data_IF_049734293842
#
_entry.id   IF_049734293842
#
_cell.length_a   1.000
_cell.length_b   1.000
_cell.length_c   1.000
_cell.angle_alpha   90.00
_cell.angle_beta   90.00
_cell.angle_gamma   90.00
#
_symmetry.space_group_name_H-M   'P 1'
#
loop_
_entity.id
_entity.type
_entity.pdbx_description
1 polymer ?
#
# COMPACT_ATOMS: atom_id res chain seq x y z
N UNK A 1 6.94 -4.09 11.85
CA UNK A 1 6.64 -3.01 12.59
C UNK A 1 8.11 -2.45 13.53
N UNK A 2 9.19 -3.02 13.39
CA UNK A 2 10.25 -3.08 14.49
C UNK A 2 10.90 -1.71 13.55
N UNK A 3 10.64 -0.85 12.56
CA UNK A 3 11.55 0.53 12.02
C UNK A 3 10.42 1.72 13.04
N UNK A 4 9.44 1.05 13.26
CA UNK A 4 8.80 2.74 14.32
C UNK A 4 9.32 2.39 15.87
N UNK A 5 9.67 1.33 16.05
CA UNK A 5 10.36 0.84 17.66
C UNK A 5 11.66 1.55 17.79
N UNK A 6 12.12 1.20 16.84
CA UNK A 6 13.62 1.96 16.55
C UNK A 6 13.45 3.34 16.55
N UNK A 7 12.97 3.77 15.23
CA UNK A 7 12.57 5.42 15.44
C UNK A 7 12.19 5.58 16.61
N UNK A 8 11.29 5.20 17.59
CA UNK A 8 10.75 5.91 18.93
C UNK A 8 11.66 6.05 20.18
N UNK A 9 12.37 4.50 19.93
CA UNK A 9 13.47 4.48 20.60
C UNK A 9 14.57 5.55 20.65
N UNK A 10 15.38 6.04 19.02
CA UNK A 10 15.87 7.06 19.29
C UNK A 10 15.87 8.38 19.59
N UNK A 11 14.37 8.64 18.91
CA UNK A 11 13.29 9.75 19.56
C UNK A 11 13.63 10.28 21.07
N UNK A 12 13.37 9.57 21.60
CA UNK A 12 13.01 9.07 23.24
C UNK A 12 14.45 9.66 23.75
N UNK A 13 15.47 8.52 22.95
CA UNK A 13 17.21 8.91 23.56
C UNK A 13 17.49 10.17 23.00
N UNK A 14 17.12 11.45 22.23
CA UNK A 14 17.49 12.13 21.79
C UNK A 14 16.88 13.26 22.13
N UNK A 15 15.52 13.45 22.84
CA UNK A 15 14.67 14.30 23.78
C UNK A 15 15.91 14.28 24.73
N UNK A 16 15.94 13.13 25.75
CA UNK A 16 16.15 12.77 27.06
C UNK A 16 18.11 13.86 26.72
N UNK A 17 19.05 13.38 26.04
CA UNK A 17 19.71 13.79 25.78
C UNK A 17 19.89 15.84 25.94
N UNK A 18 19.02 16.13 24.85
CA UNK A 18 18.84 17.34 25.09
C UNK A 18 18.00 17.89 26.00
N UNK A 19 17.06 17.18 26.90
CA UNK A 19 16.67 17.69 28.26
C UNK A 19 18.08 17.51 29.24
N UNK A 20 18.52 16.86 29.30
CA UNK A 20 20.31 16.41 29.88
C UNK A 20 20.93 17.23 29.82
N UNK A 21 21.51 17.94 28.62
CA UNK A 21 22.23 18.92 28.49
C UNK A 21 21.57 20.53 28.31
N UNK A 22 20.43 20.42 28.54
CA UNK A 22 19.84 21.47 28.54
C UNK A 22 20.74 23.03 27.56
N UNK A 23 20.91 22.47 26.28
CA UNK A 23 21.62 23.57 25.74
C UNK A 23 21.08 24.90 25.76
N UNK A 24 21.87 26.30 25.63
CA UNK A 24 21.91 27.50 25.57
C UNK A 24 20.87 27.98 24.65
N UNK A 25 20.90 27.51 24.09
CA UNK A 25 20.11 27.63 22.57
C UNK A 25 18.46 27.60 23.10
N UNK A 26 18.14 27.11 23.91
CA UNK A 26 16.41 27.05 24.06
C UNK A 26 16.22 26.83 25.67
N UNK A 27 17.54 26.75 26.47
CA UNK A 27 17.19 26.84 27.83
C UNK A 27 17.71 28.04 28.60
N UNK A 28 17.63 29.11 29.64
CA UNK A 28 18.02 29.80 30.03
C UNK A 28 19.33 29.47 31.54
N UNK A 29 20.24 29.80 32.01
CA UNK A 29 21.17 28.86 32.95
C UNK A 29 20.29 28.90 34.05
N UNK A 30 19.26 29.03 34.57
CA UNK A 30 18.46 28.28 35.57
C UNK A 30 17.82 27.44 35.25
N UNK A 31 17.80 27.06 34.18
CA UNK A 31 16.75 25.89 33.53
C UNK A 31 15.76 26.20 33.47
N UNK A 32 15.26 27.11 33.49
CA UNK A 32 13.78 27.56 32.56
C UNK A 32 13.88 27.54 31.26
N UNK A 33 12.47 27.74 30.29
CA UNK A 33 12.75 27.63 29.40
C UNK A 33 12.63 29.05 28.38
N UNK A 34 12.95 29.08 27.56
CA UNK A 34 13.08 30.11 26.74
C UNK A 34 11.77 30.30 25.85
N UNK A 35 11.10 31.74 26.06
CA UNK A 35 10.02 31.95 25.30
C UNK A 35 10.41 32.02 23.71
N UNK A 36 9.73 31.90 22.83
CA UNK A 36 9.87 31.72 21.05
C UNK A 36 9.63 33.18 20.93
N UNK A 37 10.39 33.98 20.32
CA UNK A 37 10.27 34.74 19.29
C UNK A 37 11.12 34.91 17.90
N UNK A 38 10.58 35.86 16.80
CA UNK A 38 11.07 35.76 15.59
C UNK A 38 12.02 37.28 15.47
N UNK A 39 12.51 37.90 16.78
CA UNK A 39 13.26 38.98 17.01
C UNK A 39 14.88 38.59 17.66
N UNK A 40 15.62 39.11 17.14
CA UNK A 40 16.79 38.58 17.23
C UNK A 40 17.14 39.44 19.24
N UNK A 41 16.34 38.46 20.06
CA UNK A 41 17.16 38.52 21.39
C UNK A 41 17.49 37.32 22.11
N UNK A 42 18.59 37.93 23.34
CA UNK A 42 19.51 37.17 23.77
C UNK A 42 18.55 36.05 24.60
N UNK A 43 17.88 36.41 25.52
CA UNK A 43 16.76 35.55 26.21
C UNK A 43 15.27 35.32 25.51
N UNK A 44 15.64 35.04 24.39
CA UNK A 44 14.26 34.43 23.74
C UNK A 44 14.82 33.49 22.72
N UNK A 45 14.34 32.63 22.14
CA UNK A 45 14.64 31.38 21.10
C UNK A 45 13.81 31.57 20.01
N UNK A 46 14.50 31.29 18.62
CA UNK A 46 14.28 30.67 16.87
C UNK A 46 13.53 29.67 17.16
N UNK A 47 14.07 28.80 18.44
CA UNK A 47 13.52 27.28 18.08
C UNK A 47 13.06 26.74 19.50
N UNK A 48 11.70 27.13 19.70
CA UNK A 48 11.36 26.40 20.73
C UNK A 48 11.17 25.05 20.94
N UNK A 49 11.10 24.15 22.25
CA UNK A 49 11.43 22.85 22.50
C UNK A 49 10.41 21.69 21.37
N UNK A 50 9.29 22.27 21.00
CA UNK A 50 8.18 21.78 20.29
C UNK A 50 8.53 21.60 18.50
N UNK A 51 9.02 22.78 18.64
CA UNK A 51 9.61 23.11 16.80
C UNK A 51 11.03 21.66 16.51
N UNK A 52 12.02 21.74 17.83
CA UNK A 52 12.91 20.64 17.81
C UNK A 52 12.22 19.28 18.55
N UNK A 53 11.44 19.28 18.70
CA UNK A 53 10.39 17.68 19.19
C UNK A 53 10.38 17.25 17.74
N UNK A 54 9.64 18.27 16.92
CA UNK A 54 8.83 17.56 15.33
C UNK A 54 9.70 17.71 14.53
N UNK A 55 10.97 17.85 14.74
CA UNK A 55 11.70 18.11 13.95
C UNK A 55 13.03 16.89 14.06
N UNK A 56 12.80 16.23 15.28
CA UNK A 56 13.30 15.01 15.80
C UNK A 56 13.10 14.16 15.20
N UNK A 57 11.32 14.16 15.57
CA UNK A 57 11.11 13.09 15.17
C UNK A 57 10.86 12.60 13.10
N UNK A 58 11.11 13.55 12.58
CA UNK A 58 11.63 12.88 11.17
C UNK A 58 12.70 12.83 11.13
N UNK A 59 13.77 13.33 11.83
CA UNK A 59 15.36 12.85 11.51
C UNK A 59 15.68 11.29 12.00
N UNK A 60 14.91 10.99 13.45
CA UNK A 60 14.55 9.70 13.96
C UNK A 60 13.87 8.70 13.32
N UNK A 61 12.75 9.00 12.41
CA UNK A 61 12.37 7.96 11.37
C UNK A 61 13.80 8.11 10.13
N UNK A 62 14.01 9.05 9.86
CA UNK A 62 15.17 9.06 8.63
C UNK A 62 16.04 8.02 9.06
N UNK A 63 16.59 8.20 10.51
CA UNK A 63 17.92 7.87 10.84
C UNK A 63 17.47 6.15 10.95
N UNK A 64 16.38 5.35 11.44
CA UNK A 64 16.07 4.10 11.40
C UNK A 64 15.53 3.85 10.31
N UNK A 65 15.52 4.41 9.75
CA UNK A 65 14.80 3.51 8.16
C UNK A 65 16.60 3.67 7.35
N UNK A 66 17.10 4.15 7.66
CA UNK A 66 18.73 4.39 6.76
C UNK A 66 19.09 3.40 8.17
N UNK A 67 19.67 2.98 8.66
CA UNK A 67 19.98 1.80 9.96
C UNK A 67 19.38 0.90 9.47
N UNK A 68 18.05 0.80 9.19
CA UNK A 68 17.75 -0.77 8.95
C UNK A 68 18.18 -1.05 7.26
N UNK A 69 17.97 0.20 6.10
CA UNK A 69 18.41 -0.07 5.23
C UNK A 69 20.26 -0.55 5.14
N UNK A 70 20.84 0.08 5.82
CA UNK A 70 22.17 -0.07 6.00
C UNK A 70 22.38 -1.69 6.65
N UNK A 71 21.51 -2.02 7.52
CA UNK A 71 21.41 -3.52 8.50
C UNK A 71 21.37 -4.52 7.20
N UNK A 72 20.34 -4.19 6.20
CA UNK A 72 19.57 -5.05 5.66
C UNK A 72 21.04 -5.09 4.33
N UNK A 73 21.31 -4.33 3.57
CA UNK A 73 22.52 -4.38 2.80
C UNK A 73 23.56 -5.13 3.23
N UNK A 74 24.21 -4.34 4.40
CA UNK A 74 25.17 -5.68 5.05
C UNK A 74 25.16 -6.60 5.50
N UNK A 75 24.05 -6.87 5.76
CA UNK A 75 23.60 -8.35 6.44
C UNK A 75 23.10 -9.54 5.43
N UNK A 76 23.92 -9.75 4.25
CA UNK A 76 24.08 -11.00 3.28
C UNK A 76 24.81 -12.20 3.99
N UNK A 77 24.62 -12.04 5.35
CA UNK A 77 25.52 -12.98 6.16
C UNK A 77 24.05 -13.35 7.10
N UNK A 78 22.97 -13.90 6.88
CA UNK A 78 22.08 -14.60 7.72
C UNK A 78 21.99 -14.59 9.13
N UNK A 79 20.89 -13.94 9.86
CA UNK A 79 20.07 -14.83 10.59
C UNK A 79 18.10 -14.27 10.38
N UNK A 80 17.77 -15.33 10.12
CA UNK A 80 15.95 -15.49 10.05
C UNK A 80 15.69 -14.74 10.99
N UNK A 81 15.22 -13.60 11.18
CA UNK A 81 14.05 -13.39 12.02
C UNK A 81 12.71 -13.36 11.79
N UNK A 82 11.94 -14.51 12.26
CA UNK A 82 10.71 -14.50 12.52
C UNK A 82 9.69 -14.16 10.97
N UNK A 83 9.92 -15.08 10.17
CA UNK A 83 8.47 -15.69 9.56
C UNK A 83 7.76 -17.03 10.49
N UNK A 84 6.55 -16.30 10.79
CA UNK A 84 5.66 -17.12 11.74
C UNK A 84 5.06 -18.00 11.16
N UNK A 85 5.79 -19.01 11.13
CA UNK A 85 4.91 -20.50 10.34
C UNK A 85 3.32 -20.42 10.95
N UNK A 86 2.91 -19.75 9.83
CA UNK A 86 0.98 -19.71 9.84
C UNK A 86 1.14 -21.52 8.78
N UNK A 87 1.46 -22.44 9.52
CA UNK A 87 0.76 -23.63 9.25
C UNK A 87 -0.17 -23.93 8.11
N UNK A 88 0.51 -23.89 7.10
CA UNK A 88 -0.72 -24.16 5.77
C UNK A 88 -1.24 -25.33 5.80
N UNK A 89 -2.88 -25.85 5.72
CA UNK A 89 -3.07 -26.64 5.91
C UNK A 89 -2.61 -27.61 4.45
N UNK A 90 -1.64 -29.18 4.24
CA UNK A 90 -1.44 -29.82 3.22
C UNK A 90 -2.93 -29.99 2.51
N UNK A 91 -2.94 -29.17 0.90
CA UNK A 91 -4.07 -29.45 0.55
C UNK A 91 -3.52 -30.42 -0.63
N UNK A 92 -3.72 -31.39 -0.38
CA UNK A 92 -4.21 -32.64 -1.27
C UNK A 92 -4.68 -32.46 -2.88
N UNK A 93 -3.13 -32.26 -3.83
CA UNK A 93 -3.96 -31.58 -4.97
C UNK A 93 -4.10 -32.81 -5.46
N UNK A 94 -5.19 -32.72 -5.66
CA UNK A 94 -6.25 -33.75 -6.21
C UNK A 94 -6.14 -33.53 -7.80
N UNK A 95 -5.68 -34.23 -8.65
CA UNK A 95 -5.99 -34.28 -10.31
C UNK A 95 -7.22 -33.93 -10.29
N UNK A 96 -7.57 -32.77 -11.41
CA UNK A 96 -8.98 -32.72 -12.43
C UNK A 96 -9.64 -33.77 -12.74
N UNK A 97 -10.40 -34.06 -12.03
CA UNK A 97 -11.42 -35.39 -13.12
C UNK A 97 -11.54 -34.72 -14.03
N UNK A 98 -12.23 -34.69 -15.31
CA UNK A 98 -12.84 -34.44 -16.45
C UNK A 98 -14.11 -34.29 -16.27
N UNK A 99 -14.17 -32.70 -15.95
CA UNK A 99 -15.44 -32.19 -15.47
C UNK A 99 -16.50 -32.73 -16.85
N UNK A 100 -17.67 -34.06 -17.08
CA UNK A 100 -18.58 -34.35 -18.29
C UNK A 100 -19.25 -33.10 -18.38
N UNK A 101 -18.95 -32.08 -19.37
CA UNK A 101 -20.11 -31.28 -19.67
C UNK A 101 -21.74 -31.84 -20.14
N UNK A 102 -22.57 -31.46 -18.92
CA UNK A 102 -23.68 -32.18 -19.35
C UNK A 102 -24.26 -30.83 -20.96
N UNK A 103 -24.89 -30.76 -21.43
CA UNK A 103 -25.04 -29.99 -22.63
C UNK A 103 -26.30 -29.67 -21.78
N UNK A 104 -26.36 -28.00 -21.49
CA UNK A 104 -27.50 -27.57 -21.50
C UNK A 104 -28.19 -26.83 -23.05
N UNK A 105 -29.29 -27.60 -23.52
CA UNK A 105 -29.73 -26.88 -24.37
C UNK A 105 -30.30 -24.93 -24.82
N UNK A 106 -29.94 -24.31 -25.50
CA UNK A 106 -30.45 -23.20 -25.70
C UNK A 106 -31.40 -23.00 -25.54
N UNK A 107 -32.08 -22.19 -24.52
CA UNK A 107 -33.65 -21.97 -24.83
C UNK A 107 -33.70 -20.40 -25.69
N UNK A 108 -34.43 -20.59 -27.10
CA UNK A 108 -34.19 -19.23 -27.78
C UNK A 108 -35.56 -18.45 -26.91
N UNK A 109 -35.14 -17.24 -27.27
CA UNK A 109 -35.80 -15.60 -27.28
C UNK A 109 -35.09 -14.60 -27.83
N UNK A 110 -35.92 -14.80 -29.03
CA UNK A 110 -36.05 -13.82 -29.74
C UNK A 110 -36.91 -12.43 -29.05
N UNK A 111 -36.30 -10.96 -29.01
CA UNK A 111 -37.00 -9.98 -29.02
C UNK A 111 -36.01 -8.80 -29.50
N UNK A 112 -36.47 -8.77 -30.56
CA UNK A 112 -36.08 -7.53 -31.18
C UNK A 112 -35.86 -6.30 -30.29
N UNK A 113 -34.91 -5.78 -30.59
CA UNK A 113 -34.65 -4.32 -30.34
C UNK A 113 -33.29 -4.26 -30.48
N UNK A 114 -33.35 -3.48 -32.22
CA UNK A 114 -31.83 -2.75 -32.49
C UNK A 114 -31.71 -1.56 -31.68
N UNK A 115 -30.91 -1.73 -30.72
CA UNK A 115 -30.29 -0.86 -30.34
C UNK A 115 -29.01 -0.69 -30.90
N UNK A 116 -28.36 0.33 -31.97
CA UNK A 116 -27.08 0.42 -31.87
C UNK A 116 -26.05 0.92 -30.56
N UNK A 117 -25.65 0.18 -29.83
CA UNK A 117 -25.29 0.40 -28.70
C UNK A 117 -23.69 0.60 -28.94
N UNK A 118 -23.18 2.21 -29.04
CA UNK A 118 -21.92 2.45 -29.54
C UNK A 118 -21.07 1.97 -28.14
N UNK A 119 -20.36 1.27 -28.22
CA UNK A 119 -19.32 0.93 -27.28
C UNK A 119 -19.12 2.06 -26.62
N UNK A 120 -18.93 2.00 -25.19
CA UNK A 120 -18.64 3.20 -23.97
C UNK A 120 -16.95 3.46 -24.27
N UNK A 121 -16.62 2.40 -24.80
CA UNK A 121 -14.87 2.42 -25.34
C UNK A 121 -14.43 4.06 -25.39
N UNK A 122 -15.33 4.85 -26.16
CA UNK A 122 -15.17 5.81 -26.82
C UNK A 122 -14.80 7.11 -26.43
N UNK A 123 -15.70 6.95 -24.64
CA UNK A 123 -15.34 8.23 -23.62
C UNK A 123 -14.62 7.85 -22.68
N UNK A 124 -13.65 7.01 -22.79
CA UNK A 124 -12.92 6.12 -21.58
C UNK A 124 -11.36 6.93 -22.46
N UNK A 125 -10.93 7.60 -23.41
CA UNK A 125 -9.54 7.63 -24.11
C UNK A 125 -8.68 6.57 -24.06
N UNK A 126 -8.89 5.23 -23.64
CA UNK A 126 -7.93 4.03 -24.01
C UNK A 126 -7.50 4.28 -25.47
N UNK A 127 -6.59 4.67 -25.68
CA UNK A 127 -6.04 4.35 -27.15
C UNK A 127 -5.46 2.87 -26.80
N UNK A 128 -6.08 1.73 -27.53
CA UNK A 128 -5.19 0.58 -28.62
C UNK A 128 -4.60 0.01 -27.65
N UNK A 129 -4.85 -0.59 -26.72
CA UNK A 129 -4.13 -2.14 -26.71
C UNK A 129 -5.04 -3.25 -27.53
N UNK A 130 -3.95 -4.05 -28.30
CA UNK A 130 -4.98 -5.03 -28.90
C UNK A 130 -5.20 -6.01 -28.06
N UNK A 131 -5.02 -6.37 -26.91
CA UNK A 131 -5.32 -7.58 -25.72
C UNK A 131 -6.09 -7.04 -25.01
N UNK A 132 -7.98 -6.83 -25.00
CA UNK A 132 -8.64 -6.77 -24.00
C UNK A 132 -8.15 -7.37 -22.41
N UNK A 133 -8.68 -6.79 -21.50
CA UNK A 133 -8.73 -7.26 -19.81
C UNK A 133 -10.08 -7.48 -19.44
N UNK A 134 -10.23 -8.41 -18.45
CA UNK A 134 -11.46 -8.92 -17.64
C UNK A 134 -11.29 -7.50 -16.77
N UNK A 135 -12.40 -7.40 -16.01
CA UNK A 135 -12.84 -6.79 -14.92
C UNK A 135 -13.61 -7.14 -14.39
N UNK A 136 -13.60 -7.62 -13.11
CA UNK A 136 -14.67 -7.91 -11.95
C UNK A 136 -15.64 -7.07 -12.02
N UNK A 137 -17.30 -7.84 -12.01
CA UNK A 137 -17.88 -7.34 -11.97
C UNK A 137 -18.58 -7.25 -10.38
N UNK A 138 -18.16 -6.39 -9.74
CA UNK A 138 -18.11 -6.33 -8.47
C UNK A 138 -19.92 -6.00 -7.53
N UNK A 139 -20.94 -5.69 -8.80
CA UNK A 139 -22.43 -5.65 -8.40
C UNK A 139 -23.06 -6.93 -8.79
N UNK A 140 -22.35 -7.80 -9.25
CA UNK A 140 -22.70 -8.97 -9.52
C UNK A 140 -21.91 -9.91 -8.22
N UNK A 141 -20.82 -9.77 -8.35
CA UNK A 141 -19.84 -10.26 -6.81
C UNK A 141 -20.80 -10.64 -5.84
N UNK A 142 -21.03 -8.96 -5.20
CA UNK A 142 -21.77 -8.54 -3.68
C UNK A 142 -23.34 -9.65 -4.25
N UNK A 143 -23.77 -9.66 -5.37
CA UNK A 143 -25.49 -10.15 -5.09
C UNK A 143 -25.38 -11.94 -4.94
N UNK A 144 -23.69 -12.67 -5.60
CA UNK A 144 -24.16 -13.83 -5.63
C UNK A 144 -22.83 -14.44 -5.28
N UNK A 145 -21.90 -13.36 -4.91
CA UNK A 145 -20.71 -14.23 -4.16
C UNK A 145 -20.08 -15.28 -5.46
N UNK A 146 -20.13 -15.32 -6.48
CA UNK A 146 -19.58 -15.88 -7.46
C UNK A 146 -18.93 -15.01 -8.05
N UNK A 147 -17.48 -14.94 -8.58
CA UNK A 147 -16.66 -13.97 -9.23
C UNK A 147 -17.16 -13.97 -10.82
N UNK A 148 -17.86 -13.31 -11.52
CA UNK A 148 -17.92 -12.97 -13.05
C UNK A 148 -17.57 -11.63 -13.40
N UNK A 149 -16.66 -12.07 -14.31
CA UNK A 149 -15.85 -11.20 -15.25
C UNK A 149 -16.15 -10.53 -16.31
N UNK A 150 -16.36 -9.30 -16.29
CA UNK A 150 -16.68 -8.72 -18.21
C UNK A 150 -15.35 -8.64 -19.06
N UNK A 151 -15.24 -8.84 -20.05
CA UNK A 151 -14.11 -8.76 -21.01
C UNK A 151 -14.40 -7.42 -21.65
N UNK A 152 -13.49 -6.43 -21.59
CA UNK A 152 -13.10 -5.29 -22.38
C UNK A 152 -12.05 -5.21 -23.25
N UNK A 153 -12.54 -5.17 -24.80
CA UNK A 153 -11.31 -5.53 -25.75
C UNK A 153 -12.11 -5.19 -26.79
N UNK A 154 -11.51 -5.28 -28.23
CA UNK A 154 -11.83 -4.93 -29.30
C UNK A 154 -12.22 -5.94 -30.28
N UNK A 155 -11.88 -7.58 -29.59
CA UNK A 155 -11.83 -8.70 -30.56
C UNK A 155 -11.80 -9.60 -29.16
N UNK A 156 -12.95 -10.55 -29.89
CA UNK A 156 -13.56 -11.59 -28.63
C UNK A 156 -12.53 -12.17 -28.29
N UNK A 157 -12.39 -12.87 -26.95
CA UNK A 157 -11.44 -13.22 -26.10
C UNK A 157 -10.83 -15.09 -27.30
N UNK A 158 -10.23 -15.73 -27.52
CA UNK A 158 -9.50 -16.65 -27.96
C UNK A 158 -10.04 -17.91 -27.58
N UNK A 159 -10.85 -18.58 -27.89
CA UNK A 159 -11.57 -20.06 -27.32
C UNK A 159 -13.73 -19.74 -27.24
N UNK A 160 -13.62 -18.19 -27.69
CA UNK A 160 -15.03 -18.19 -28.01
C UNK A 160 -15.67 -17.96 -29.03
N UNK A 161 -15.06 -18.13 -30.55
CA UNK A 161 -15.97 -18.50 -31.69
C UNK A 161 -15.65 -19.48 -31.69
N UNK A 162 -17.33 -20.12 -31.23
CA UNK A 162 -17.31 -22.11 -31.91
C UNK A 162 -17.64 -21.64 -33.45
N UNK A 163 -16.88 -22.56 -33.86
CA UNK A 163 -17.71 -23.09 -35.12
C UNK A 163 -18.74 -22.29 -35.46
N UNK A 164 -18.52 -21.81 -36.67
CA UNK A 164 -20.15 -21.52 -37.76
C UNK A 164 -20.13 -22.21 -39.03
#
# INVERSE_FOLDING_TARGET
MHVLFLALTIYLLGVTIVLYLRPKLMFHPGGTWKEFSLNPDPNRTWMPFWLFSVLWAFISYLVATGIQRFLLSAGSNEVDADIEDMDMPEVEVEEPTPVRNRSRKPVNLNSDMDMDVEPVSKNMGLNTSKNGFYVLNTKKYNSNHVPTYVYYGDQPPEGFMKDS
#
